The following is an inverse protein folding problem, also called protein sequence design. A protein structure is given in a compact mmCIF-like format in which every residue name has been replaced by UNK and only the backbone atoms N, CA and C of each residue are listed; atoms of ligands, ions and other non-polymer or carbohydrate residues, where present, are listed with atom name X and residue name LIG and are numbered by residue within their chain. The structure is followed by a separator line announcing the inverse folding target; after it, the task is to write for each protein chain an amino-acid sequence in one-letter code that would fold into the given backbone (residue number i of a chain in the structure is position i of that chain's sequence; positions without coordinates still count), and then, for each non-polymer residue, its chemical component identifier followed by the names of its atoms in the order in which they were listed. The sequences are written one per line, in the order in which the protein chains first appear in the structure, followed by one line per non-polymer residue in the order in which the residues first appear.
data_IF_620425503228
#
_entry.id   IF_620425503228
#
_cell.length_a   1.000
_cell.length_b   1.000
_cell.length_c   1.000
_cell.angle_alpha   90.00
_cell.angle_beta   90.00
_cell.angle_gamma   90.00
#
_symmetry.space_group_name_H-M   'P 1'
#
loop_
_entity.id
_entity.type
_entity.pdbx_description
1 polymer ?
#
# COMPACT_ATOMS: atom_id res chain seq x y z
N UNK A 1 -14.79 5.87 16.44
CA UNK A 1 -14.77 4.93 15.95
C UNK A 1 -15.30 4.08 17.46
N UNK A 2 -16.12 3.49 17.68
CA UNK A 2 -16.99 2.65 19.14
C UNK A 2 -16.52 1.38 18.98
N UNK A 3 -17.00 0.50 17.64
CA UNK A 3 -16.32 -0.94 17.73
C UNK A 3 -15.60 -1.52 17.12
N UNK A 4 -14.24 -2.43 17.56
CA UNK A 4 -12.98 -2.85 17.03
C UNK A 4 -13.02 -4.19 16.91
N UNK A 5 -11.85 -4.48 15.88
CA UNK A 5 -11.93 -6.75 15.98
C UNK A 5 -10.23 -6.17 15.41
N UNK A 6 -9.42 -7.26 16.80
CA UNK A 6 -8.16 -7.55 16.08
C UNK A 6 -8.16 -8.65 15.16
N UNK A 7 -7.48 -8.43 13.67
CA UNK A 7 -7.12 -9.52 13.02
C UNK A 7 -5.80 -9.76 12.77
N UNK A 8 -5.79 -11.16 12.79
CA UNK A 8 -4.32 -11.50 12.53
C UNK A 8 -3.69 -11.22 11.43
N UNK A 9 -2.31 -10.86 10.96
CA UNK A 9 -1.75 -11.06 9.84
C UNK A 9 -0.38 -11.32 9.78
N UNK A 10 0.44 -11.85 8.76
CA UNK A 10 1.82 -12.24 8.71
C UNK A 10 1.69 -13.71 9.89
N UNK A 11 0.69 -14.61 9.46
CA UNK A 11 0.63 -16.08 10.17
C UNK A 11 0.46 -15.37 11.76
N UNK A 12 0.15 -14.22 11.88
CA UNK A 12 -0.09 -14.23 13.38
C UNK A 12 0.94 -13.18 13.97
N UNK A 13 2.21 -12.94 13.05
CA UNK A 13 3.00 -12.16 13.06
C UNK A 13 3.13 -10.38 13.77
N UNK A 14 2.33 -10.24 12.87
CA UNK A 14 1.50 -8.95 13.07
C UNK A 14 -0.15 -8.88 14.02
N UNK A 15 -0.84 -8.11 14.34
CA UNK A 15 -2.16 -8.28 15.06
C UNK A 15 -2.45 -6.58 14.60
N UNK A 16 -3.38 -6.61 14.38
CA UNK A 16 -4.13 -5.19 13.57
C UNK A 16 -5.35 -5.07 14.21
N UNK A 17 -5.65 -4.18 14.87
CA UNK A 17 -6.52 -3.76 15.28
C UNK A 17 -7.38 -2.80 14.01
N UNK A 18 -8.82 -3.15 13.29
CA UNK A 18 -9.64 -2.71 12.66
C UNK A 18 -11.02 -2.28 12.88
N UNK A 19 -11.49 -1.28 12.05
CA UNK A 19 -13.24 -0.89 12.39
C UNK A 19 -13.92 -2.31 12.42
N UNK A 20 -14.97 -2.63 13.43
CA UNK A 20 -15.70 -4.17 13.25
C UNK A 20 -16.59 -3.78 11.49
N UNK A 21 -16.73 -2.34 11.43
CA UNK A 21 -17.40 -1.94 10.53
C UNK A 21 -16.79 -0.53 9.58
N UNK A 22 -16.67 -0.34 8.75
CA UNK A 22 -15.95 0.31 7.29
C UNK A 22 -14.96 -0.18 6.89
N UNK A 23 -13.99 0.63 6.94
CA UNK A 23 -12.72 -0.20 5.95
C UNK A 23 -11.69 -1.21 6.42
N UNK A 24 -11.49 -1.87 6.29
CA UNK A 24 -10.60 -3.78 6.60
C UNK A 24 -9.63 -3.30 5.57
N UNK A 25 -8.70 -3.95 5.78
CA UNK A 25 -7.53 -3.92 4.95
C UNK A 25 -7.21 -5.22 4.86
N UNK A 26 -7.54 -5.79 3.22
CA UNK A 26 -7.53 -7.11 2.94
C UNK A 26 -6.31 -7.38 2.12
N UNK A 27 -6.23 -7.70 1.45
CA UNK A 27 -4.60 -8.57 0.77
C UNK A 27 -3.74 -7.38 0.14
N UNK A 28 -4.60 -6.63 -0.89
CA UNK A 28 -3.34 -5.44 -1.21
C UNK A 28 -2.36 -4.82 -0.08
N UNK A 29 -2.75 -4.57 0.81
CA UNK A 29 -1.42 -3.57 1.52
C UNK A 29 -0.29 -4.84 2.02
N UNK A 30 -0.69 -6.14 1.97
CA UNK A 30 -0.13 -7.12 2.44
C UNK A 30 1.09 -7.35 1.40
N UNK A 31 0.34 -7.25 0.18
CA UNK A 31 0.93 -7.45 -1.36
C UNK A 31 1.86 -6.21 -1.53
N UNK A 32 1.42 -4.91 -1.28
CA UNK A 32 2.36 -3.89 -1.47
C UNK A 32 3.35 -3.69 -0.37
N UNK A 33 3.36 -3.76 0.87
CA UNK A 33 4.63 -4.42 1.91
C UNK A 33 5.53 -5.23 1.35
N UNK A 34 4.91 -6.74 0.54
CA UNK A 34 5.90 -7.34 0.49
C UNK A 34 7.00 -6.81 -1.06
N UNK A 35 6.27 -5.93 -1.68
CA UNK A 35 7.37 -5.16 -2.84
C UNK A 35 8.11 -4.30 -2.87
N UNK A 36 8.46 -3.80 -1.40
CA UNK A 36 8.67 -2.59 -0.94
C UNK A 36 10.12 -3.03 -0.62
N UNK A 37 11.34 -3.29 -1.25
CA UNK A 37 12.80 -3.42 -1.38
C UNK A 37 13.71 -2.52 0.04
N UNK A 38 12.75 -2.71 0.61
CA UNK A 38 13.81 -1.48 2.02
C UNK A 38 14.96 -2.56 2.75
N UNK A 39 15.39 -1.88 3.04
CA UNK A 39 16.71 -2.28 4.37
C UNK A 39 16.37 -1.43 5.52
N UNK A 40 17.36 -2.52 6.73
CA UNK A 40 17.14 -1.65 7.91
C UNK A 40 18.33 -0.26 7.93
N UNK A 41 17.53 0.41 8.85
CA UNK A 41 18.07 1.92 8.72
C UNK A 41 17.49 2.97 7.69
N UNK A 42 17.09 2.39 6.75
CA UNK A 42 16.11 3.12 5.65
C UNK A 42 14.63 4.03 6.27
N UNK A 43 14.45 5.16 6.00
CA UNK A 43 13.35 5.47 5.99
C UNK A 43 12.21 5.57 4.96
N UNK A 44 11.06 4.96 5.44
CA UNK A 44 9.68 5.12 4.81
C UNK A 44 8.68 5.68 5.22
N UNK A 45 7.44 6.22 3.95
CA UNK A 45 6.64 6.94 4.39
C UNK A 45 5.53 6.24 3.48
N UNK A 46 4.35 6.14 4.43
CA UNK A 46 2.70 5.65 3.57
C UNK A 46 2.27 6.84 3.59
N UNK A 47 1.84 7.37 2.51
CA UNK A 47 0.86 7.87 2.20
C UNK A 47 -0.61 7.32 2.42
N UNK A 48 -1.61 7.79 3.34
CA UNK A 48 -3.14 7.17 3.41
C UNK A 48 -2.52 5.91 4.41
N UNK A 49 -2.23 6.02 5.52
CA UNK A 49 -1.78 5.04 5.96
C UNK A 49 -2.75 4.06 6.74
N UNK A 50 -4.20 4.84 6.83
CA UNK A 50 -5.18 3.79 7.43
C UNK A 50 -4.54 3.52 8.54
N UNK A 51 -5.24 2.44 8.89
CA UNK A 51 -4.82 1.42 10.09
C UNK A 51 -3.37 0.53 10.43
N UNK A 52 -2.44 0.80 9.44
CA UNK A 52 -0.84 1.31 9.49
C UNK A 52 -1.04 -0.18 8.82
N UNK A 53 -1.89 -1.26 7.69
CA UNK A 53 -1.88 -2.55 7.34
C UNK A 53 -0.57 -2.95 6.44
N UNK A 54 0.06 -1.67 5.87
CA UNK A 54 0.85 -1.77 4.53
C UNK A 54 2.40 -1.30 5.55
N UNK A 55 2.59 -0.30 5.64
CA UNK A 55 3.24 0.56 6.97
C UNK A 55 4.15 -0.93 7.85
N UNK A 56 2.93 -1.19 8.58
CA UNK A 56 3.27 -2.63 9.38
C UNK A 56 3.92 -3.85 9.23
N UNK A 57 2.50 -4.77 8.02
CA UNK A 57 3.55 -5.17 7.53
C UNK A 57 5.02 -5.36 7.05
N UNK A 58 5.52 -3.77 6.36
CA UNK A 58 6.59 -3.96 5.85
C UNK A 58 7.74 -3.94 7.27
N UNK A 59 7.32 -3.09 8.25
CA UNK A 59 8.06 -3.37 9.65
C UNK A 59 8.15 -4.87 10.23
N UNK A 60 7.22 -5.21 10.18
CA UNK A 60 7.16 -6.63 10.49
C UNK A 60 8.21 -7.76 9.51
N UNK A 61 8.52 -7.42 8.28
CA UNK A 61 9.12 -7.94 7.26
C UNK A 61 10.86 -7.68 7.56
N UNK A 62 10.57 -6.06 7.43
CA UNK A 62 12.27 -5.37 7.60
C UNK A 62 12.31 -4.62 8.67
N UNK A 63 12.94 -5.74 9.84
CA UNK A 63 13.28 -4.76 11.36
C UNK A 63 14.34 -3.76 11.04
N UNK A 64 14.06 -2.65 12.48
CA UNK A 64 15.10 -1.44 11.99
C UNK A 64 14.63 -0.26 10.74
N UNK A 65 13.19 -0.65 9.93
CA UNK A 65 12.70 0.83 9.36
C UNK A 65 12.48 1.72 10.59
N UNK A 66 13.14 3.10 9.65
CA UNK A 66 12.20 4.54 10.23
C UNK A 66 10.60 4.19 10.00
N UNK A 67 9.79 4.14 10.43
CA UNK A 67 8.31 4.05 9.65
C UNK A 67 7.46 5.15 9.83
N UNK A 68 7.15 6.31 8.69
CA UNK A 68 6.61 7.27 8.67
C UNK A 68 5.01 6.72 8.21
N UNK A 69 3.96 7.21 8.74
CA UNK A 69 2.24 7.47 7.83
C UNK A 69 1.89 8.24 8.41
N UNK A 70 1.70 9.15 6.83
CA UNK A 70 0.24 10.31 7.05
C UNK A 70 -1.28 9.49 6.93
N UNK A 71 -2.00 10.37 7.58
CA UNK A 71 -3.68 9.98 7.23
C UNK A 71 -4.59 11.03 7.39
N UNK A 72 -5.16 10.96 7.03
CA UNK A 72 -6.52 11.95 6.84
C UNK A 72 -7.55 12.25 7.74
N UNK A 73 -7.89 11.25 8.39
CA UNK A 73 -8.90 10.52 9.02
C UNK A 73 -8.40 10.23 10.44
N UNK A 74 -8.22 11.45 11.58
CA UNK A 74 -7.77 11.12 13.22
C UNK A 74 -8.38 9.78 13.60
N UNK A 75 -9.45 9.33 13.06
CA UNK A 75 -9.43 7.92 13.95
C UNK A 75 -8.94 6.79 13.27
N UNK A 76 -8.13 6.64 12.25
CA UNK A 76 -7.25 5.54 11.46
C UNK A 76 -6.13 6.06 12.06
N UNK A 77 -5.85 7.13 11.94
CA UNK A 77 -4.13 7.88 13.09
C UNK A 77 -4.33 7.07 13.84
N UNK A 78 -4.66 7.25 14.94
CA UNK A 78 -4.78 6.63 15.97
C UNK A 78 -5.18 5.40 16.04
N UNK A 79 -5.57 4.75 14.99
CA UNK A 79 -5.73 3.12 14.88
C UNK A 79 -4.63 2.52 14.68
N UNK A 80 -3.79 3.37 13.79
CA UNK A 80 -2.36 2.98 13.25
C UNK A 80 -1.24 3.41 14.46
N UNK A 81 -1.44 4.12 15.55
CA UNK A 81 -0.63 4.12 16.16
C UNK A 81 -1.07 3.19 17.52
N UNK A 82 -1.87 3.03 17.55
CA UNK A 82 -2.31 1.92 18.75
C UNK A 82 -1.52 0.36 18.27
N UNK A 83 -2.08 0.35 16.70
CA UNK A 83 -1.32 -1.10 16.48
C UNK A 83 0.05 -1.08 16.46
N UNK A 84 0.65 0.09 15.99
CA UNK A 84 1.95 -0.22 16.35
C UNK A 84 2.40 -0.18 17.40
N UNK A 85 1.93 0.48 18.07
CA UNK A 85 2.54 -0.16 19.78
C UNK A 85 1.94 -1.28 19.97
N UNK A 86 1.07 -1.33 19.74
CA UNK A 86 0.81 -2.87 19.72
C UNK A 86 1.48 -4.23 19.67
N UNK A 87 2.44 -3.79 18.52
CA UNK A 87 3.01 -4.72 18.09
C UNK A 87 4.60 -4.77 18.24
N UNK A 88 4.78 -3.78 19.19
CA UNK A 88 6.55 -3.28 19.91
C UNK A 88 6.80 -2.51 18.30
N UNK A 89 6.41 -2.18 17.81
CA UNK A 89 6.84 -0.86 16.48
C UNK A 89 7.09 0.36 16.80
N UNK A 90 7.97 1.13 16.69
CA UNK A 90 8.54 2.67 16.50
C UNK A 90 7.31 3.03 15.18
N UNK A 91 6.29 4.12 15.22
CA UNK A 91 5.89 5.02 13.83
C UNK A 91 5.35 6.20 14.42
N UNK A 92 6.48 7.02 13.48
CA UNK A 92 5.78 8.04 13.82
C UNK A 92 4.25 8.38 12.66
N UNK A 93 3.07 8.69 13.21
CA UNK A 93 1.51 8.69 12.42
C UNK A 93 1.69 10.18 12.59
N UNK A 94 1.42 10.92 11.48
CA UNK A 94 1.26 12.40 11.05
C UNK A 94 -0.49 12.78 10.83
N UNK A 95 -1.15 13.09 11.43
CA UNK A 95 -2.39 13.50 11.35
C UNK A 95 -2.71 14.50 9.98
N UNK A 96 -2.74 15.12 8.82
CA UNK A 96 -2.92 15.46 7.76
C UNK A 96 -3.21 15.15 6.33
N UNK A 97 -3.68 15.78 5.59
CA UNK A 97 -3.88 15.88 4.28
C UNK A 97 -2.89 15.85 3.40
N UNK A 98 -2.82 14.61 2.89
CA UNK A 98 -1.75 14.36 2.11
C UNK A 98 -1.23 15.90 0.56
N UNK A 99 -2.49 16.46 0.34
CA UNK A 99 -2.40 17.96 -0.81
C UNK A 99 -1.82 18.53 0.03
N UNK A 100 -1.54 18.71 1.43
CA UNK A 100 -1.34 19.69 2.46
C UNK A 100 -0.70 19.58 3.58
N UNK A 101 0.52 18.69 3.34
CA UNK A 101 0.92 17.69 4.26
C UNK A 101 1.71 18.70 5.50
N UNK A 102 1.38 18.40 7.01
CA UNK A 102 2.18 19.14 8.36
C UNK A 102 3.61 19.96 7.73
N UNK A 103 4.09 21.15 8.15
CA UNK A 103 5.49 21.19 7.73
C UNK A 103 6.65 20.14 8.05
N UNK A 104 6.56 19.79 8.89
CA UNK A 104 7.43 18.84 9.85
C UNK A 104 7.57 17.88 9.20
N UNK A 105 6.54 17.23 8.14
CA UNK A 105 6.67 16.25 7.42
C UNK A 105 6.76 16.43 5.81
N UNK A 106 6.60 17.59 5.63
CA UNK A 106 6.85 18.55 4.38
C UNK A 106 8.16 18.83 4.03
N UNK A 107 9.19 18.84 5.17
CA UNK A 107 10.38 19.09 5.23
C UNK A 107 11.29 17.87 4.94
N UNK A 108 10.59 16.40 5.23
CA UNK A 108 11.18 14.96 5.54
C UNK A 108 11.32 14.66 3.48
N UNK A 109 12.25 14.03 3.55
CA UNK A 109 12.80 13.20 2.32
C UNK A 109 13.09 11.23 2.90
N UNK A 110 12.15 10.67 2.18
CA UNK A 110 11.93 9.05 2.74
C UNK A 110 12.86 8.11 1.22
N UNK A 111 13.75 7.36 1.78
CA UNK A 111 14.12 6.24 0.85
C UNK A 111 12.92 5.35 0.19
N UNK A 112 11.60 5.47 0.51
CA UNK A 112 11.02 4.62 0.11
C UNK A 112 9.31 5.20 0.71
N UNK A 113 8.89 5.50 -0.54
CA UNK A 113 7.38 5.88 -0.23
C UNK A 113 6.52 4.67 -0.94
N UNK A 114 5.47 4.41 -0.25
CA UNK A 114 4.31 3.30 -0.21
C UNK A 114 3.26 3.97 -0.54
N UNK A 115 2.26 3.69 -1.52
CA UNK A 115 0.90 4.22 -0.96
C UNK A 115 -0.48 3.00 -2.18
N UNK A 116 -1.56 2.55 -1.34
CA UNK A 116 -2.42 2.02 -1.33
C UNK A 116 -3.73 2.66 -1.49
N UNK A 117 -4.09 4.05 -2.67
CA UNK A 117 -4.71 4.47 -2.60
C UNK A 117 -6.12 4.24 -2.82
N UNK A 118 -7.43 4.71 -2.10
CA UNK A 118 -8.79 4.43 -2.71
C UNK A 118 -8.93 4.03 -4.04
N UNK A 119 -9.70 3.11 -4.33
CA UNK A 119 -10.40 2.66 -5.49
C UNK A 119 -10.90 3.15 -6.79
N UNK A 120 -12.11 3.98 -5.84
CA UNK A 120 -12.70 5.06 -6.85
C UNK A 120 -12.34 6.71 -6.33
N UNK A 121 -12.19 7.05 -7.73
CA UNK A 121 -12.41 8.56 -7.66
C UNK A 121 -13.44 9.62 -6.97
N UNK A 122 -13.35 10.68 -6.29
CA UNK A 122 -14.70 11.35 -6.30
C UNK A 122 -15.00 11.57 -7.27
N UNK A 123 -16.19 11.86 -7.22
CA UNK A 123 -17.67 11.61 -8.03
C UNK A 123 -18.09 10.77 -8.85
N UNK A 124 -17.19 9.21 -9.00
CA UNK A 124 -17.67 8.06 -9.36
C UNK A 124 -17.66 6.84 -8.87
N UNK A 125 -19.51 6.63 -9.11
CA UNK A 125 -19.79 5.30 -8.53
C UNK A 125 -20.97 5.20 -7.22
N UNK A 126 -21.72 4.65 -7.05
CA UNK A 126 -22.26 4.57 -5.03
C UNK A 126 -22.47 5.30 -4.10
N UNK A 127 -22.49 5.85 -3.52
CA UNK A 127 -22.02 6.75 -1.80
C UNK A 127 -22.45 5.27 -1.06
N UNK A 128 -21.22 5.06 -0.21
CA UNK A 128 -21.69 3.98 1.06
C UNK A 128 -22.29 5.32 1.72
N UNK A 129 -23.81 4.61 2.86
CA UNK A 129 -24.10 5.50 3.86
C UNK A 129 -23.42 5.51 4.87
N UNK A 130 -21.83 5.04 4.93
CA UNK A 130 -20.93 5.75 5.77
C UNK A 130 -19.75 6.30 5.10
N UNK A 131 -20.19 7.53 6.04
CA UNK A 131 -19.33 8.41 5.65
C UNK A 131 -17.54 7.79 5.60
N UNK A 132 -17.40 7.35 6.58
CA UNK A 132 -15.98 6.90 7.15
C UNK A 132 -15.37 6.02 5.84
N UNK A 133 -16.08 5.63 5.47
CA UNK A 133 -16.28 4.47 3.95
C UNK A 133 -15.80 5.28 2.83
N UNK A 134 -16.87 6.43 2.50
CA UNK A 134 -16.79 7.08 1.54
C UNK A 134 -15.62 7.62 1.03
N UNK A 135 -15.29 8.08 2.33
CA UNK A 135 -14.09 9.14 2.43
C UNK A 135 -12.65 7.71 1.71
N UNK A 136 -12.61 6.78 2.71
CA UNK A 136 -11.69 5.73 2.24
C UNK A 136 -11.54 5.24 1.00
N UNK A 137 -13.29 5.35 0.25
CA UNK A 137 -13.56 4.87 -1.17
C UNK A 137 -13.72 5.90 -2.26
N UNK A 138 -13.38 7.38 -1.86
CA UNK A 138 -13.86 8.48 -2.72
C UNK A 138 -13.22 9.54 -1.78
N UNK A 139 -11.88 9.75 -1.74
CA UNK A 139 -11.93 11.07 -1.21
C UNK A 139 -11.22 11.95 -2.34
N UNK A 140 -11.54 13.17 -2.28
CA UNK A 140 -10.97 14.30 -3.20
C UNK A 140 -9.75 14.61 -3.77
N UNK A 141 -8.80 13.49 -3.41
CA UNK A 141 -7.45 13.34 -3.77
C UNK A 141 -7.14 12.22 -5.12
N UNK A 142 -6.77 12.89 -5.89
CA UNK A 142 -6.64 12.54 -7.95
C UNK A 142 -5.33 11.79 -7.50
N UNK A 143 -5.50 10.60 -8.56
CA UNK A 143 -4.01 9.91 -8.41
C UNK A 143 -3.23 10.89 -8.90
N UNK A 144 -3.12 11.99 -9.61
CA UNK A 144 -2.15 12.90 -9.85
C UNK A 144 -1.50 13.73 -8.59
N UNK A 145 -2.46 13.25 -7.47
CA UNK A 145 -1.95 14.24 -6.01
C UNK A 145 -1.03 13.12 -5.46
N UNK A 146 -1.21 11.82 -5.66
CA UNK A 146 -0.49 10.75 -4.68
C UNK A 146 0.60 10.38 -5.86
N UNK A 147 0.67 10.48 -6.31
CA UNK A 147 1.76 10.26 -7.35
C UNK A 147 3.07 11.40 -7.64
N UNK A 148 2.50 12.78 -7.04
CA UNK A 148 3.11 14.37 -6.75
C UNK A 148 3.46 14.19 -5.62
N UNK A 149 2.61 14.39 -4.36
CA UNK A 149 3.14 14.15 -2.94
C UNK A 149 4.15 13.04 -2.90
N UNK A 150 3.79 11.98 -3.22
CA UNK A 150 5.12 10.78 -3.66
C UNK A 150 6.27 11.25 -3.56
N UNK A 151 6.26 11.65 -4.85
CA UNK A 151 7.56 12.05 -5.64
C UNK A 151 8.37 12.91 -5.29
N UNK A 152 7.34 14.17 -4.48
CA UNK A 152 8.12 15.38 -3.89
C UNK A 152 8.86 14.68 -2.65
N UNK A 153 8.07 13.74 -1.67
CA UNK A 153 8.66 13.01 -0.51
C UNK A 153 10.09 12.03 -0.58
N UNK A 154 10.45 11.81 -2.26
CA UNK A 154 11.10 10.65 -2.16
C UNK A 154 12.59 11.61 -2.51
N UNK A 155 13.55 10.98 -1.48
CA UNK A 155 14.79 11.31 -1.76
C UNK A 155 15.57 11.39 -2.88
N UNK A 156 16.48 11.64 -3.67
CA UNK A 156 17.39 11.41 -4.71
C UNK A 156 17.63 9.48 -4.55
N UNK A 157 17.55 8.84 -5.92
CA UNK A 157 17.22 7.40 -5.57
C UNK A 157 16.57 6.38 -5.03
N UNK A 158 15.49 7.29 -4.35
CA UNK A 158 14.33 7.02 -3.80
C UNK A 158 13.32 6.04 -4.22
N UNK A 159 12.26 5.15 -4.02
CA UNK A 159 11.25 4.30 -4.82
C UNK A 159 10.11 4.80 -4.18
N UNK A 160 9.28 4.63 -5.43
CA UNK A 160 7.75 5.33 -5.36
C UNK A 160 7.20 3.35 -5.06
N UNK A 161 7.03 3.08 -4.24
CA UNK A 161 5.88 1.42 -4.42
C UNK A 161 4.77 2.27 -4.11
N UNK A 162 3.72 1.09 -5.44
CA UNK A 162 2.00 1.75 -5.02
C UNK A 162 1.37 0.32 -5.80
N UNK A 163 0.57 -0.10 -5.07
CA UNK A 163 -0.90 -0.82 -5.49
C UNK A 163 -2.14 -0.24 -5.49
N UNK A 164 -2.57 -0.82 -6.88
CA UNK A 164 -4.02 0.08 -7.14
C UNK A 164 -4.48 -1.08 -8.25
N UNK A 165 -5.90 -0.64 -8.79
CA UNK A 165 -7.12 -1.31 -9.38
C UNK A 165 -6.15 -1.48 -10.82
N UNK A 166 -6.16 -2.47 -11.56
CA UNK A 166 -5.38 -2.55 -13.47
C UNK A 166 -6.01 -1.56 -14.13
N UNK A 167 -7.58 -1.19 -13.84
CA UNK A 167 -8.10 -0.26 -14.46
C UNK A 167 -8.00 1.08 -14.63
N UNK A 168 -6.94 1.34 -13.28
CA UNK A 168 -6.49 2.56 -13.05
C UNK A 168 -4.99 3.25 -13.38
N UNK A 169 -4.17 1.71 -14.48
CA UNK A 169 -2.89 2.39 -14.64
C UNK A 169 -2.82 2.99 -15.30
N UNK A 170 -3.62 3.41 -16.27
CA UNK A 170 -3.57 4.79 -17.22
C UNK A 170 -3.40 6.43 -16.23
N UNK A 171 -3.88 6.05 -15.32
CA UNK A 171 -4.18 7.13 -15.14
C UNK A 171 -2.93 7.22 -14.01
N UNK A 172 -2.54 6.48 -13.48
CA UNK A 172 -0.67 6.07 -12.73
C UNK A 172 0.30 6.40 -13.45
N UNK A 173 0.37 6.21 -14.62
CA UNK A 173 1.29 6.17 -15.50
C UNK A 173 1.62 7.51 -16.17
N UNK A 174 0.12 7.66 -16.15
CA UNK A 174 -0.17 10.13 -16.54
C UNK A 174 0.26 10.74 -15.56
N UNK A 175 0.13 10.18 -14.47
CA UNK A 175 0.84 11.12 -13.27
C UNK A 175 2.21 10.87 -12.91
N UNK A 176 2.83 10.18 -13.86
CA UNK A 176 4.65 9.84 -13.21
C UNK A 176 4.99 10.80 -14.37
N UNK A 177 5.82 11.83 -13.97
CA UNK A 177 6.68 12.67 -14.76
C UNK A 177 8.25 12.37 -14.84
N UNK A 178 9.41 13.19 -15.54
CA UNK A 178 10.06 12.97 -15.98
C UNK A 178 11.25 13.01 -14.27
N UNK A 179 10.86 13.07 -13.09
CA UNK A 179 11.36 12.98 -12.10
C UNK A 179 11.83 11.24 -11.66
N UNK A 180 10.55 10.78 -12.38
CA UNK A 180 10.48 9.31 -12.21
C UNK A 180 10.87 8.47 -13.25
N UNK A 181 11.99 7.49 -13.11
CA UNK A 181 12.02 6.59 -14.38
C UNK A 181 12.42 4.62 -13.89
N UNK A 182 12.66 4.04 -14.77
CA UNK A 182 12.57 2.53 -14.71
C UNK A 182 11.72 2.05 -13.43
N UNK A 183 10.30 2.38 -14.56
CA UNK A 183 8.97 2.30 -13.82
C UNK A 183 8.92 1.07 -14.38
N UNK A 184 8.32 -0.01 -13.29
CA UNK A 184 7.86 -1.52 -13.29
C UNK A 184 7.00 -1.38 -12.94
N UNK A 185 5.57 -2.32 -13.90
CA UNK A 185 4.48 -2.61 -13.88
C UNK A 185 4.31 -3.88 -13.38
N UNK A 186 3.97 -4.66 -12.60
CA UNK A 186 3.43 -5.78 -11.83
C UNK A 186 1.85 -6.34 -11.73
N UNK A 187 1.07 -6.97 -13.24
CA UNK A 187 -0.51 -7.05 -12.96
C UNK A 187 -0.34 -8.21 -12.01
N UNK A 188 -1.58 -8.20 -11.16
CA UNK A 188 -1.57 -8.92 -10.37
C UNK A 188 -3.48 -9.59 -10.84
N UNK A 189 -3.33 -11.34 -10.87
CA UNK A 189 -4.64 -11.58 -11.13
C UNK A 189 -5.39 -13.03 -10.22
N UNK A 190 -6.28 -12.71 -10.14
CA UNK A 190 -6.79 -13.87 -9.15
C UNK A 190 -6.54 -15.39 -9.55
N UNK A 191 -6.82 -15.53 -11.17
CA UNK A 191 -5.77 -16.96 -11.33
C UNK A 191 -5.59 -16.56 -12.92
N UNK A 192 -4.71 -17.47 -13.75
CA UNK A 192 -4.15 -18.03 -14.82
C UNK A 192 -5.41 -17.36 -16.05
N UNK A 193 -5.36 -16.77 -16.98
CA UNK A 193 -6.42 -16.45 -18.16
C UNK A 193 -7.27 -15.61 -17.90
N UNK A 194 -7.32 -15.09 -16.92
CA UNK A 194 -8.42 -13.74 -16.29
C UNK A 194 -7.46 -12.57 -16.35
N UNK A 195 -8.35 -11.76 -16.97
CA UNK A 195 -7.48 -10.26 -16.59
C UNK A 195 -6.87 -10.08 -15.01
N UNK A 196 -5.99 -9.13 -15.72
CA UNK A 196 -5.79 -8.32 -14.21
C UNK A 196 -6.94 -7.64 -13.54
N UNK A 197 -7.33 -7.42 -12.09
CA UNK A 197 -7.73 -6.35 -11.38
C UNK A 197 -6.78 -5.80 -10.34
N UNK A 198 -6.09 -6.01 -10.41
CA UNK A 198 -4.51 -5.28 -9.74
C UNK A 198 -3.28 -5.25 -10.09
N UNK A 199 -2.56 -3.67 -10.14
CA UNK A 199 -1.40 -3.75 -10.60
C UNK A 199 -0.03 -3.08 -9.32
N UNK A 200 1.09 -3.53 -8.86
CA UNK A 200 1.89 -2.98 -8.59
C UNK A 200 2.93 -2.63 -9.41
N UNK A 201 2.71 -0.94 -9.37
CA UNK A 201 3.88 -0.26 -9.76
C UNK A 201 5.11 0.41 -8.89
N UNK A 202 6.10 0.14 -9.78
CA UNK A 202 7.35 0.48 -8.83
C UNK A 202 8.19 2.01 -9.52
N UNK A 203 8.95 2.86 -8.96
CA UNK A 203 9.47 3.82 -9.56
C UNK A 203 10.46 4.28 -8.83
N UNK A 204 11.62 4.68 -10.03
CA UNK A 204 13.29 5.23 -8.79
C UNK A 204 13.11 6.72 -9.55
N UNK A 205 13.58 7.39 -8.24
CA UNK A 205 13.30 8.87 -8.12
C UNK A 205 14.59 9.14 -8.98
N UNK A 206 14.97 9.94 -10.14
CA UNK A 206 16.02 10.91 -10.89
C UNK A 206 16.42 9.65 -11.90
N UNK A 207 15.83 8.47 -12.06
CA UNK A 207 16.43 7.07 -13.04
C UNK A 207 16.19 7.31 -14.38
N UNK A 208 16.62 6.74 -15.37
CA UNK A 208 16.85 7.18 -16.32
C UNK A 208 16.49 5.33 -17.48
N UNK A 209 15.96 4.76 -16.33
CA UNK A 209 16.06 2.92 -16.63
C UNK A 209 14.32 3.21 -17.47
N UNK A 210 14.77 2.11 -18.36
CA UNK A 210 13.35 1.60 -19.30
C UNK A 210 12.19 1.35 -18.69
N UNK A 211 10.59 1.96 -19.39
CA UNK A 211 9.56 1.08 -18.58
C UNK A 211 9.67 -0.05 -19.00
N UNK A 212 9.15 -1.03 -17.90
CA UNK A 212 9.12 -2.43 -17.57
C UNK A 212 7.88 -2.89 -17.53
N UNK A 213 6.99 -3.61 -18.55
CA UNK A 213 5.39 -4.54 -18.37
C UNK A 213 6.17 -6.14 -18.23
N UNK A 214 5.90 -6.39 -16.74
CA UNK A 214 6.16 -7.84 -16.47
C UNK A 214 4.82 -8.71 -16.57
N UNK A 215 5.00 -10.09 -16.39
CA UNK A 215 4.04 -10.80 -16.83
C UNK A 215 3.25 -11.32 -15.82
N UNK A 216 2.22 -11.12 -15.35
CA UNK A 216 1.19 -11.32 -14.48
C UNK A 216 1.40 -12.35 -13.39
N UNK A 217 1.37 -12.61 -12.20
CA UNK A 217 1.32 -12.73 -11.19
C UNK A 217 -0.16 -13.38 -10.16
N UNK A 218 -0.04 -14.78 -10.56
CA UNK A 218 -1.62 -15.24 -10.03
C UNK A 218 -1.75 -15.09 -8.36
N UNK A 219 -2.79 -15.03 -8.18
CA UNK A 219 -3.16 -15.18 -6.71
C UNK A 219 -3.63 -16.80 -6.65
N UNK A 220 -4.23 -17.20 -7.30
CA UNK A 220 -4.64 -19.09 -6.72
C UNK A 220 -4.33 -19.67 -7.97
N UNK A 221 -4.00 -21.03 -7.21
CA UNK A 221 -3.80 -22.34 -7.85
C UNK A 221 -4.70 -22.61 -8.84
N UNK A 222 -4.60 -23.31 -10.00
CA UNK A 222 -6.05 -23.95 -10.56
C UNK A 222 -7.13 -22.65 -11.14
N UNK A 223 -8.04 -23.68 -12.22
CA UNK A 223 -8.91 -22.70 -12.93
C UNK A 223 -10.52 -21.97 -11.83
N UNK A 224 -10.34 -22.97 -10.67
CA UNK A 224 -11.96 -22.53 -9.71
C UNK A 224 -11.48 -23.17 -8.70
N UNK A 225 -12.08 -22.65 -7.63
CA UNK A 225 -11.59 -22.22 -6.08
C UNK A 225 -12.78 -23.91 -6.10
N UNK A 226 -11.24 -25.14 -5.04
CA UNK A 226 -11.52 -25.94 -5.27
C UNK A 226 -12.04 -26.71 -3.61
N UNK A 227 -12.19 -25.28 -2.98
CA UNK A 227 -12.32 -26.29 -0.98
C UNK A 227 -12.66 -25.18 -0.42
N UNK A 228 -13.22 -24.92 0.76
CA UNK A 228 -13.65 -23.74 1.78
C UNK A 228 -12.37 -23.15 2.31
N UNK A 229 -11.12 -23.89 1.88
CA UNK A 229 -9.50 -23.32 2.28
C UNK A 229 -9.11 -22.45 0.72
N UNK A 230 -8.64 -21.43 1.51
CA UNK A 230 -7.68 -20.44 0.11
C UNK A 230 -6.58 -21.49 -0.50
N UNK A 231 -7.25 -21.05 -1.85
CA UNK A 231 -6.42 -21.96 -3.16
C UNK A 231 -4.88 -21.18 -3.33
N UNK A 232 -4.16 -20.18 -2.49
CA UNK A 232 -3.48 -19.17 -3.06
C UNK A 232 -2.11 -19.83 -3.51
N UNK A 233 -1.49 -19.53 -4.21
CA UNK A 233 -0.57 -20.19 -4.98
C UNK A 233 0.85 -20.06 -3.83
N UNK A 234 1.84 -21.34 -3.38
CA UNK A 234 2.43 -21.10 -2.74
C UNK A 234 3.61 -20.02 -2.23
N UNK A 235 3.80 -19.24 -3.25
CA UNK A 235 4.63 -18.02 -3.39
C UNK A 235 3.54 -16.55 -2.26
N UNK A 236 2.60 -16.95 -2.67
CA UNK A 236 1.41 -16.06 -2.39
C UNK A 236 1.32 -16.39 -0.62
N UNK A 237 0.56 -17.57 -0.57
CA UNK A 237 0.94 -17.72 1.23
C UNK A 237 1.57 -17.95 1.57
N UNK A 238 3.33 -18.02 1.16
CA UNK A 238 4.48 -17.48 2.06
C UNK A 238 4.41 -15.87 2.19
N UNK A 239 3.80 -15.34 1.28
CA UNK A 239 3.75 -13.77 1.32
C UNK A 239 2.54 -13.09 2.73
N UNK A 240 1.52 -13.99 2.35
CA UNK A 240 0.55 -13.70 3.66
C UNK A 240 0.72 -14.02 4.83
N UNK A 241 1.52 -15.23 5.25
CA UNK A 241 1.69 -16.05 6.32
C UNK A 241 3.39 -15.92 6.95
N UNK A 242 3.91 -15.77 6.18
CA UNK A 242 5.60 -16.05 6.88
C UNK A 242 6.24 -14.75 6.44
N UNK A 243 5.40 -13.40 6.08
CA UNK A 243 6.35 -12.12 5.46
C UNK A 243 7.36 -12.43 4.48
N UNK A 244 7.23 -13.59 3.41
CA UNK A 244 7.73 -13.48 2.22
C UNK A 244 7.67 -12.03 1.55
N UNK A 245 8.75 -11.92 0.56
CA UNK A 245 8.64 -10.62 -0.57
C UNK A 245 7.63 -10.96 -1.54
N UNK A 246 7.65 -10.27 -2.67
CA UNK A 246 6.88 -10.11 -3.58
C UNK A 246 7.31 -10.50 -4.66
N UNK A 247 7.48 -11.98 -5.67
CA UNK A 247 8.16 -12.26 -6.46
C UNK A 247 8.42 -11.31 -7.51
N UNK A 248 9.54 -10.30 -7.20
CA UNK A 248 9.92 -8.97 -8.14
C UNK A 248 10.97 -9.57 -9.35
N UNK A 249 10.55 -9.96 -10.30
CA UNK A 249 11.70 -10.65 -11.39
C UNK A 249 13.29 -9.58 -11.56
N UNK A 250 12.88 -8.47 -11.13
CA UNK A 250 14.08 -7.47 -11.38
C UNK A 250 14.86 -7.65 -10.51
#
# INVERSE_FOLDING_TARGET
MTDTTCDAFLGGRLTLEQPARGYRAGLDPVLLAAAVKARAGETVLELGCGAGAALLCLGTRVPGLVLHGVEVQPAYAELCRRNAARNGMQATIWDGDLRALPPALSNMTFHHVLANPPYFEAGRGKASALHDRDLALRGDTTTANWIETATRRLRPKGWLTLIHKADRLHDVLRAMDDRLGAISVYPITGRAGRPADRVLVRAHKGARGPFRLHPPVHLHDGPQHRSDQPDYRPEIGAILRDGASFPLPD
#
